data_IF_265217418885
#
_entry.id   IF_265217418885
#
_cell.length_a   1.000
_cell.length_b   1.000
_cell.length_c   1.000
_cell.angle_alpha   90.00
_cell.angle_beta   90.00
_cell.angle_gamma   90.00
#
_symmetry.space_group_name_H-M   'P 1'
#
loop_
_entity.id
_entity.type
_entity.pdbx_description
1 polymer ?
#
# COMPACT_ATOMS: atom_id res chain seq x y z
N UNK A 1 -5.95 10.63 -1.49
CA UNK A 1 -5.28 9.94 -2.57
C UNK A 1 -5.67 8.30 -2.86
N UNK A 2 -6.21 8.12 -4.30
CA UNK A 2 -6.66 6.83 -4.48
C UNK A 2 -5.12 6.11 -5.12
N UNK A 3 -4.65 5.53 -4.09
CA UNK A 3 -3.07 4.72 -4.13
C UNK A 3 -3.65 3.21 -4.51
N UNK A 4 -3.24 3.47 -5.67
CA UNK A 4 -2.99 2.05 -6.29
C UNK A 4 -2.21 0.52 -5.89
N UNK A 5 -3.04 -0.84 -5.40
CA UNK A 5 -2.98 -1.53 -4.60
C UNK A 5 -1.35 -2.04 -4.94
N UNK A 6 -1.15 -1.80 -6.03
CA UNK A 6 0.18 -2.01 -6.28
C UNK A 6 1.60 -1.27 -5.74
N UNK A 7 1.10 0.00 -5.74
CA UNK A 7 2.02 1.18 -5.35
C UNK A 7 2.84 0.74 -4.03
N UNK A 8 3.44 1.38 -3.63
CA UNK A 8 4.45 1.41 -2.54
C UNK A 8 3.18 2.19 -1.25
N UNK A 9 3.81 1.62 -0.02
CA UNK A 9 2.17 1.84 0.82
C UNK A 9 2.89 2.92 1.27
N UNK A 10 1.72 4.06 1.71
CA UNK A 10 2.14 5.46 2.19
C UNK A 10 3.08 5.49 3.95
N UNK A 11 2.65 4.24 4.37
CA UNK A 11 3.10 3.70 5.76
C UNK A 11 4.47 4.03 5.50
N UNK A 12 5.09 3.84 4.65
CA UNK A 12 6.43 3.47 4.71
C UNK A 12 7.17 2.47 4.98
N UNK A 13 6.44 1.48 5.11
CA UNK A 13 6.43 -0.25 5.28
C UNK A 13 7.51 -0.86 4.11
N UNK A 14 7.48 -0.11 2.99
CA UNK A 14 8.48 -0.61 1.94
C UNK A 14 7.51 -1.78 1.19
N UNK A 15 6.20 -2.12 1.59
CA UNK A 15 5.22 -3.43 1.43
C UNK A 15 4.65 -2.23 0.18
N UNK A 16 4.29 -3.14 -0.58
CA UNK A 16 3.12 -2.63 -1.66
C UNK A 16 1.76 -2.49 -0.65
N UNK A 17 1.31 -1.43 -1.54
CA UNK A 17 -0.57 -1.00 -0.52
C UNK A 17 -1.21 -2.42 -0.45
N UNK A 18 -1.53 -2.90 -1.28
CA UNK A 18 -2.40 -4.36 -1.12
C UNK A 18 -1.84 -5.27 0.03
N UNK A 19 -0.38 -5.14 0.61
CA UNK A 19 -0.31 -5.99 1.11
C UNK A 19 0.24 -6.18 2.67
N UNK A 20 -0.25 -4.40 2.30
CA UNK A 20 -0.20 -3.51 4.04
C UNK A 20 -1.14 -2.75 4.86
N UNK A 21 -1.22 -1.51 4.56
CA UNK A 21 -2.68 -0.82 4.68
C UNK A 21 -3.82 -1.02 4.10
N UNK A 22 -3.53 -1.49 2.88
CA UNK A 22 -4.60 -2.07 2.02
C UNK A 22 -4.81 -3.30 2.04
N UNK A 23 -4.45 -3.73 3.02
CA UNK A 23 -5.20 -5.45 2.93
C UNK A 23 -6.45 -5.78 3.33
N UNK A 24 -7.32 -5.31 2.75
CA UNK A 24 -9.09 -6.23 2.48
C UNK A 24 -8.37 -7.70 1.75
#
# INVERSE_FOLDING_TARGET
VKVSRNAPCPCGSGKKFKHCCGRV
#
